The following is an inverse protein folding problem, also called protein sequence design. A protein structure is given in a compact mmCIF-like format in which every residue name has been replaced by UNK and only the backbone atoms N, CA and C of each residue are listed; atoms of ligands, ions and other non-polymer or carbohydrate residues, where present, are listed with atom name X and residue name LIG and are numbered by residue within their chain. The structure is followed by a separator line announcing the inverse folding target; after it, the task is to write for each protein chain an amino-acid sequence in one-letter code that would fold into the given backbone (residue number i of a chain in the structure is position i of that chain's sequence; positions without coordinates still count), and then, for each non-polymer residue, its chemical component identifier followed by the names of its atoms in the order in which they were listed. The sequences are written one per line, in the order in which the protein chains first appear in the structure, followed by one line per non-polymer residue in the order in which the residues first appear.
data_IF_478128960698
#
_entry.id   IF_478128960698
#
_cell.length_a   1.000
_cell.length_b   1.000
_cell.length_c   1.000
_cell.angle_alpha   90.00
_cell.angle_beta   90.00
_cell.angle_gamma   90.00
#
_symmetry.space_group_name_H-M   'P 1'
#
loop_
_entity.id
_entity.type
_entity.pdbx_description
1 polymer ?
#
# COMPACT_ATOMS: atom_id res chain seq x y z
N UNK A 1 12.64 15.81 -0.35
CA UNK A 1 11.48 15.55 0.52
C UNK A 1 11.02 14.32 0.47
N UNK A 2 11.33 13.41 -1.04
CA UNK A 2 10.78 12.42 -1.25
C UNK A 2 11.71 11.18 -0.88
N UNK A 3 13.13 11.49 -0.86
CA UNK A 3 14.14 10.56 0.30
C UNK A 3 14.09 10.44 1.37
N UNK A 4 13.26 11.50 2.27
CA UNK A 4 13.09 11.78 3.85
C UNK A 4 12.11 10.86 3.86
N UNK A 5 10.63 10.72 3.46
CA UNK A 5 9.79 10.12 3.24
C UNK A 5 10.05 8.25 3.25
N UNK A 6 10.54 7.97 1.98
CA UNK A 6 10.57 6.71 1.86
C UNK A 6 11.75 6.05 2.74
N UNK A 7 12.69 6.63 3.56
CA UNK A 7 13.52 6.23 4.47
C UNK A 7 12.50 6.02 5.78
N UNK A 8 11.80 7.21 6.04
CA UNK A 8 10.97 7.21 7.42
C UNK A 8 10.11 6.28 7.31
N UNK A 9 9.68 5.88 6.62
CA UNK A 9 8.74 4.71 6.26
C UNK A 9 9.49 3.28 6.09
N UNK A 10 10.39 3.01 5.83
CA UNK A 10 11.58 1.96 5.65
C UNK A 10 11.91 1.74 7.37
N UNK A 11 11.97 2.85 8.13
CA UNK A 11 12.55 2.43 9.44
C UNK A 11 10.94 2.19 10.01
N UNK A 12 10.16 2.83 9.99
CA UNK A 12 8.57 2.26 10.44
C UNK A 12 8.46 0.99 10.04
N UNK A 13 8.22 0.54 8.94
CA UNK A 13 8.15 -0.75 8.67
C UNK A 13 9.04 -1.82 9.14
N UNK A 14 10.62 -0.93 9.78
CA UNK A 14 11.36 -2.42 10.45
C UNK A 14 11.06 -2.15 11.99
N UNK A 15 10.53 -1.57 12.46
CA UNK A 15 10.40 -1.86 13.94
C UNK A 15 8.81 -2.03 14.04
N UNK A 16 7.83 -2.37 12.87
CA UNK A 16 6.64 -2.77 13.15
C UNK A 16 6.90 -4.49 12.78
N UNK A 17 7.92 -4.61 12.23
CA UNK A 17 8.04 -6.19 11.99
C UNK A 17 8.61 -6.60 13.32
N UNK A 18 9.33 -5.80 13.96
CA UNK A 18 10.14 -5.93 14.97
C UNK A 18 9.07 -6.04 16.62
N UNK A 19 8.13 -5.23 16.24
CA UNK A 19 7.11 -5.41 17.54
C UNK A 19 6.39 -6.58 17.08
N UNK A 20 5.85 -6.64 15.84
CA UNK A 20 5.50 -7.94 15.63
C UNK A 20 6.18 -9.65 15.76
N UNK A 21 7.01 -9.63 15.75
CA UNK A 21 7.95 -10.72 15.82
C UNK A 21 8.02 -11.31 17.26
N UNK A 22 8.11 -10.26 18.79
CA UNK A 22 7.73 -9.75 19.61
C UNK A 22 6.59 -10.45 20.19
N UNK A 23 5.83 -10.04 19.26
CA UNK A 23 4.11 -10.95 20.11
C UNK A 23 4.56 -12.56 19.62
N UNK A 24 4.79 -12.92 18.40
CA UNK A 24 5.10 -13.94 17.99
C UNK A 24 6.27 -15.29 18.43
N UNK A 25 6.64 -14.41 19.13
CA UNK A 25 7.72 -15.22 20.30
C UNK A 25 7.03 -15.26 21.59
N UNK A 26 6.24 -14.22 22.01
CA UNK A 26 5.41 -14.85 22.79
C UNK A 26 3.75 -15.41 23.23
N UNK A 27 3.87 -15.43 21.89
CA UNK A 27 2.30 -16.14 21.59
C UNK A 27 3.42 -17.41 21.62
N UNK A 28 4.02 -18.02 21.09
CA UNK A 28 4.60 -19.56 20.93
C UNK A 28 5.09 -19.73 22.46
N UNK A 29 5.14 -19.25 23.21
CA UNK A 29 5.38 -19.57 25.00
C UNK A 29 3.71 -20.22 24.95
N UNK A 30 3.73 -21.75 25.43
CA UNK A 30 2.93 -22.55 26.14
C UNK A 30 2.29 -21.99 27.05
N UNK A 31 1.13 -21.45 27.07
CA UNK A 31 -0.25 -20.05 27.83
C UNK A 31 -0.80 -21.11 29.24
N UNK A 32 0.68 -21.55 29.92
CA UNK A 32 0.33 -22.04 31.02
C UNK A 32 -0.10 -21.52 32.07
N UNK A 33 0.23 -20.07 32.75
CA UNK A 33 0.40 -19.19 33.46
C UNK A 33 -0.73 -18.33 33.04
N UNK A 34 -1.30 -17.20 34.05
CA UNK A 34 -1.68 -16.37 33.97
C UNK A 34 -1.08 -14.71 33.51
N UNK A 35 0.41 -14.78 33.88
CA UNK A 35 1.92 -13.99 33.58
C UNK A 35 2.15 -14.26 32.57
N UNK A 36 1.90 -15.27 31.62
CA UNK A 36 2.18 -15.70 29.99
C UNK A 36 0.95 -14.83 29.36
N UNK A 37 -0.19 -14.96 30.41
CA UNK A 37 -1.09 -14.05 29.30
C UNK A 37 -1.27 -12.85 29.30
N UNK A 38 -0.91 -12.19 30.73
CA UNK A 38 -0.82 -10.79 31.02
C UNK A 38 0.42 -10.34 29.85
N UNK A 39 1.40 -10.60 29.92
CA UNK A 39 2.69 -10.64 28.96
C UNK A 39 2.30 -10.42 27.29
N UNK A 40 1.83 -11.46 27.09
CA UNK A 40 1.05 -11.47 25.63
C UNK A 40 0.28 -10.64 25.00
N UNK A 41 -1.01 -10.12 26.18
CA UNK A 41 -1.56 -9.19 26.22
C UNK A 41 -0.99 -7.49 26.44
N UNK A 42 0.25 -7.42 27.12
CA UNK A 42 0.93 -6.46 27.24
C UNK A 42 1.62 -5.91 25.76
N UNK A 43 2.05 -7.49 25.30
CA UNK A 43 3.21 -7.09 23.52
C UNK A 43 2.07 -6.57 22.62
N UNK A 44 0.74 -7.34 22.50
CA UNK A 44 -0.20 -6.82 21.88
C UNK A 44 -0.88 -5.45 22.18
N UNK A 45 -0.66 -5.12 23.14
CA UNK A 45 -1.01 -3.83 22.92
C UNK A 45 -0.28 -2.19 22.48
N UNK A 46 1.07 -3.23 23.08
CA UNK A 46 2.43 -2.32 22.47
C UNK A 46 2.08 -2.48 21.06
N UNK A 47 1.92 -2.97 20.42
CA UNK A 47 1.87 -3.50 18.93
C UNK A 47 0.90 -2.36 18.33
N UNK A 48 -0.36 -2.34 19.33
CA UNK A 48 -1.48 -1.64 18.60
C UNK A 48 -1.25 -0.15 18.94
N UNK A 49 -0.70 -0.13 19.77
CA UNK A 49 -0.69 1.50 20.55
C UNK A 49 0.57 2.28 19.43
N UNK A 50 1.26 1.38 18.79
CA UNK A 50 2.22 2.36 18.14
C UNK A 50 2.04 2.15 16.76
N UNK A 51 1.25 0.95 16.21
CA UNK A 51 0.72 0.70 14.83
C UNK A 51 0.21 1.63 14.17
N UNK A 52 -0.78 2.68 14.59
CA UNK A 52 -1.07 4.05 13.71
C UNK A 52 -0.61 4.77 13.11
N UNK A 53 0.62 5.04 13.81
CA UNK A 53 1.80 6.01 14.55
C UNK A 53 2.59 5.72 13.38
N UNK A 54 2.83 4.83 13.35
CA UNK A 54 3.69 3.78 12.35
C UNK A 54 3.70 3.17 10.74
N UNK A 55 2.75 3.09 10.83
CA UNK A 55 1.90 2.28 9.75
C UNK A 55 1.89 3.65 8.18
N UNK A 56 2.07 4.77 8.27
CA UNK A 56 2.16 5.85 7.47
C UNK A 56 2.99 6.55 8.12
N UNK A 57 3.69 7.63 7.01
CA UNK A 57 4.67 8.43 7.92
C UNK A 57 3.53 9.86 8.40
N UNK A 58 3.51 10.33 9.42
CA UNK A 58 2.90 11.16 10.11
C UNK A 58 1.56 10.59 10.44
N UNK A 59 1.57 9.13 10.90
CA UNK A 59 0.39 8.34 11.64
C UNK A 59 -0.81 8.45 10.60
N UNK A 60 -2.01 7.28 10.98
CA UNK A 60 -2.89 7.31 10.24
C UNK A 60 -3.78 8.43 10.32
N UNK A 61 -3.72 9.71 11.25
CA UNK A 61 -4.60 10.06 10.70
C UNK A 61 -3.70 11.39 9.29
N UNK A 62 -2.44 11.26 8.81
CA UNK A 62 -1.86 11.73 8.11
C UNK A 62 -2.90 10.82 6.37
N UNK A 63 -3.04 9.60 6.53
CA UNK A 63 -4.23 9.19 5.74
C UNK A 63 -5.80 9.77 5.61
N UNK A 64 -6.15 9.63 6.95
CA UNK A 64 -7.27 10.25 6.58
C UNK A 64 -7.66 11.88 6.40
N UNK A 65 -6.54 12.10 6.76
CA UNK A 65 -6.83 13.82 5.76
C UNK A 65 -6.34 14.04 4.39
N UNK A 66 -6.02 12.53 3.63
CA UNK A 66 -6.00 12.73 2.65
C UNK A 66 -7.39 13.11 1.46
N UNK A 67 -8.45 13.11 2.30
CA UNK A 67 -9.77 13.43 1.95
C UNK A 67 -9.69 15.27 1.87
N UNK A 68 -8.95 15.80 2.72
CA UNK A 68 -8.57 17.83 2.36
C UNK A 68 -7.91 17.78 0.50
N UNK A 69 -7.55 16.72 -0.05
CA UNK A 69 -6.89 16.92 -1.06
C UNK A 69 -5.99 17.80 -1.44
N UNK A 70 -5.00 17.79 -0.13
CA UNK A 70 -3.80 18.85 -0.06
C UNK A 70 -2.48 18.16 -1.22
N UNK A 71 -1.94 18.80 -1.71
CA UNK A 71 -0.90 18.34 -2.79
C UNK A 71 -0.27 17.42 -2.32
N UNK A 72 0.49 18.10 -0.86
CA UNK A 72 1.22 17.25 -0.42
C UNK A 72 0.92 15.53 0.03
N UNK A 73 0.01 15.42 0.77
CA UNK A 73 -0.99 14.62 1.55
C UNK A 73 -0.84 13.20 0.15
N UNK A 74 -1.40 13.91 -1.55
CA UNK A 74 -1.66 13.05 -2.64
C UNK A 74 -0.20 12.50 -2.72
N UNK A 75 0.92 13.39 -2.70
CA UNK A 75 2.20 13.19 -3.32
C UNK A 75 2.95 11.84 -2.65
N UNK A 76 2.64 11.95 -0.86
CA UNK A 76 2.95 11.22 -0.05
C UNK A 76 1.91 9.92 -0.08
N UNK A 77 0.85 9.81 -0.55
CA UNK A 77 0.25 8.58 -0.15
C UNK A 77 0.92 8.10 -1.70
N UNK A 78 0.87 8.41 -3.17
CA UNK A 78 1.52 7.88 -4.31
C UNK A 78 2.89 7.27 -3.57
N UNK A 79 3.68 8.10 -3.16
CA UNK A 79 5.21 7.56 -2.82
C UNK A 79 4.95 6.80 -2.10
N UNK A 80 4.55 6.15 -0.84
CA UNK A 80 3.66 5.10 -0.23
C UNK A 80 3.38 4.08 -0.94
N UNK A 81 2.26 3.95 -1.77
CA UNK A 81 2.15 2.69 -2.91
C UNK A 81 3.15 2.80 -3.73
N UNK A 82 4.15 3.35 -4.00
CA UNK A 82 4.81 3.15 -5.18
C UNK A 82 6.17 2.18 -4.37
N UNK A 83 6.36 3.09 -3.17
CA UNK A 83 7.13 1.81 -2.43
C UNK A 83 6.82 0.62 -1.57
N UNK A 84 5.37 0.27 -1.90
CA UNK A 84 4.98 -0.94 -2.26
C UNK A 84 5.01 -1.85 -0.54
N UNK A 85 4.83 -1.16 0.45
CA UNK A 85 5.44 -1.96 2.11
C UNK A 85 4.16 -3.42 2.16
N UNK A 86 4.99 -4.26 2.93
CA UNK A 86 4.67 -5.11 3.31
C UNK A 86 4.82 -5.46 4.93
N UNK A 87 3.64 -5.06 5.67
CA UNK A 87 3.60 -5.79 6.85
C UNK A 87 2.11 -5.89 7.03
N UNK A 88 1.88 -6.21 8.53
CA UNK A 88 0.55 -6.28 9.15
C UNK A 88 -0.63 -5.42 8.45
N UNK A 89 -1.54 -5.47 7.81
CA UNK A 89 -2.88 -4.43 7.24
C UNK A 89 -2.36 -3.79 6.36
N UNK A 90 -0.85 -3.81 6.23
CA UNK A 90 -0.34 -2.89 4.69
C UNK A 90 -1.53 -2.76 3.61
N UNK A 91 -2.09 -3.69 3.41
CA UNK A 91 -2.99 -3.85 1.96
C UNK A 91 -4.51 -3.20 2.27
N UNK A 92 -4.96 -3.32 3.69
CA UNK A 92 -6.05 -2.51 3.81
C UNK A 92 -6.03 -1.24 3.49
N UNK A 93 -4.28 -0.87 4.07
CA UNK A 93 -4.24 0.89 4.11
C UNK A 93 -3.84 1.36 2.52
N UNK A 94 -3.61 0.47 1.35
CA UNK A 94 -3.07 0.74 0.52
C UNK A 94 -4.44 0.99 -0.62
N UNK A 95 -5.79 0.02 0.30
CA UNK A 95 -7.19 -0.18 -0.35
C UNK A 95 -8.10 1.19 0.04
N UNK A 96 -7.64 1.70 1.31
CA UNK A 96 -8.09 3.08 1.46
C UNK A 96 -7.15 3.96 0.91
N UNK A 97 -6.17 4.57 0.65
CA UNK A 97 -5.30 5.21 -0.14
C UNK A 97 -5.84 5.27 -1.73
N UNK A 98 -5.75 4.15 -2.31
CA UNK A 98 -6.55 3.75 -3.56
C UNK A 98 -8.10 3.92 -3.71
N UNK A 99 -8.77 3.92 -2.84
CA UNK A 99 -9.79 4.37 -2.62
C UNK A 99 -10.17 5.78 -3.06
N UNK A 100 -9.84 6.45 -2.18
CA UNK A 100 -9.29 8.04 -2.04
C UNK A 100 -8.67 8.83 -2.81
N UNK A 101 -7.94 8.03 -2.98
CA UNK A 101 -7.33 8.88 -4.89
C UNK A 101 -8.38 9.04 -5.94
N UNK A 102 -8.62 7.76 -5.70
CA UNK A 102 -10.00 7.43 -7.07
C UNK A 102 -10.82 8.77 -6.98
N UNK A 103 -11.83 9.46 -6.08
CA UNK A 103 -12.36 10.17 -5.63
C UNK A 103 -12.00 11.51 -5.75
N UNK A 104 -10.59 11.81 -5.63
CA UNK A 104 -9.62 13.37 -5.75
C UNK A 104 -9.44 13.43 -7.52
N UNK A 105 -9.41 14.79 -7.33
CA UNK A 105 -9.14 15.42 -8.65
C UNK A 105 -7.41 15.78 -8.54
N UNK A 106 -7.17 14.75 -9.46
CA UNK A 106 -5.25 14.61 -9.50
C UNK A 106 -5.19 15.36 -10.63
N UNK A 107 -3.92 15.92 -10.59
CA UNK A 107 -2.97 16.78 -11.71
C UNK A 107 -2.60 15.77 -12.37
N UNK A 108 -2.35 16.01 -13.77
CA UNK A 108 -1.61 15.19 -14.50
C UNK A 108 -0.35 14.41 -14.48
N UNK A 109 0.23 15.04 -13.60
CA UNK A 109 1.64 14.65 -13.19
C UNK A 109 1.13 13.83 -12.12
N UNK A 110 0.74 13.56 -11.33
CA UNK A 110 0.35 12.75 -10.26
C UNK A 110 -0.37 11.98 -11.05
N UNK A 111 -1.26 11.47 -11.94
CA UNK A 111 -1.86 10.78 -12.25
C UNK A 111 -0.62 9.96 -13.37
N UNK A 112 0.19 10.64 -14.12
CA UNK A 112 1.34 10.11 -14.67
C UNK A 112 2.18 8.95 -13.55
N UNK A 113 2.19 9.92 -12.00
CA UNK A 113 3.18 8.73 -11.27
C UNK A 113 2.48 7.64 -10.72
N UNK A 114 0.75 8.03 -10.61
CA UNK A 114 -0.04 6.41 -10.63
C UNK A 114 -0.07 5.70 -11.39
N UNK A 115 0.09 6.23 -12.86
CA UNK A 115 0.16 4.89 -13.69
C UNK A 115 1.40 4.45 -13.97
N UNK A 116 2.48 5.01 -13.54
CA UNK A 116 3.71 4.16 -13.30
C UNK A 116 3.69 3.15 -12.14
N UNK A 117 3.20 3.80 -10.92
CA UNK A 117 2.49 2.81 -10.06
C UNK A 117 2.19 1.57 -9.94
N UNK A 118 0.79 1.34 -11.12
CA UNK A 118 0.35 0.25 -11.46
C UNK A 118 1.48 -0.33 -12.08
N UNK A 119 1.71 0.28 -13.23
CA UNK A 119 2.61 -0.76 -14.28
C UNK A 119 3.73 -1.08 -12.84
N UNK A 120 4.16 -0.89 -12.09
CA UNK A 120 5.10 -1.28 -10.93
C UNK A 120 4.58 -2.92 -10.43
N UNK A 121 3.40 -2.20 -9.95
CA UNK A 121 2.41 -3.67 -9.11
C UNK A 121 2.39 -4.40 -10.93
N UNK A 122 1.75 -4.66 -11.68
CA UNK A 122 1.80 -5.58 -11.96
C UNK A 122 2.76 -6.63 -12.58
N UNK A 123 4.22 -5.82 -12.16
CA UNK A 123 5.79 -6.43 -12.57
C UNK A 123 5.66 -7.46 -11.10
N UNK A 124 5.03 -7.11 -10.12
CA UNK A 124 5.31 -7.75 -8.58
C UNK A 124 4.44 -9.15 -8.46
N UNK A 125 3.83 -8.67 -7.51
CA UNK A 125 2.83 -10.31 -7.35
C UNK A 125 1.14 -9.49 -7.33
N UNK A 126 0.42 -10.54 -7.19
CA UNK A 126 -0.59 -10.39 -7.11
C UNK A 126 -1.59 -9.85 -5.60
N UNK A 127 -1.94 -9.10 -5.32
CA UNK A 127 -2.01 -8.96 -3.90
C UNK A 127 -3.93 -8.40 -3.66
N UNK A 128 -4.37 -8.35 -2.50
CA UNK A 128 -5.82 -8.14 -1.98
C UNK A 128 -6.12 -6.75 -2.54
N UNK A 129 -5.27 -5.71 -2.60
CA UNK A 129 -5.65 -4.68 -2.77
C UNK A 129 -5.75 -4.06 -4.64
N UNK A 130 -5.16 -5.56 -5.49
CA UNK A 130 -5.15 -5.24 -7.18
C UNK A 130 -6.39 -4.97 -7.73
N UNK A 131 -7.51 -5.30 -7.35
CA UNK A 131 -8.41 -4.59 -7.62
C UNK A 131 -8.94 -2.68 -7.74
N UNK A 132 -8.23 -2.81 -6.55
CA UNK A 132 -8.22 -1.03 -6.40
C UNK A 132 -7.59 -0.31 -7.73
N UNK A 133 -6.02 -1.02 -7.46
CA UNK A 133 -5.51 -0.26 -8.73
C UNK A 133 -6.40 -0.38 -9.94
N UNK A 134 -6.32 -1.61 -10.20
CA UNK A 134 -7.92 -2.04 -11.84
C UNK A 134 -9.34 -0.47 -11.54
N UNK A 135 -9.39 -0.44 -10.22
CA UNK A 135 -10.40 0.79 -10.35
C UNK A 135 -9.99 1.93 -10.53
N UNK A 136 -8.85 2.66 -9.70
CA UNK A 136 -8.11 3.96 -10.17
C UNK A 136 -7.13 3.80 -11.25
N UNK A 137 -7.06 2.85 -12.37
CA UNK A 137 -6.34 3.02 -13.78
C UNK A 137 -7.76 3.13 -14.63
N UNK A 138 -9.05 3.23 -14.43
CA UNK A 138 -10.25 3.43 -14.78
C UNK A 138 -10.17 5.26 -14.97
N UNK A 139 -9.49 5.57 -13.83
CA UNK A 139 -9.50 6.77 -13.53
C UNK A 139 -8.77 7.94 -14.36
N UNK A 140 -7.19 7.53 -14.79
CA UNK A 140 -6.65 7.73 -15.20
C UNK A 140 -6.00 7.42 -16.55
N UNK A 141 -6.90 7.06 -17.41
CA UNK A 141 -6.74 6.43 -18.78
C UNK A 141 -5.68 7.99 -19.30
N UNK A 142 -4.51 6.88 -20.11
CA UNK A 142 -3.87 7.86 -21.16
C UNK A 142 -3.23 6.67 -22.27
N UNK A 143 -3.01 7.21 -23.68
CA UNK A 143 -2.98 6.15 -24.65
C UNK A 143 -1.40 5.75 -24.39
N UNK A 144 -0.25 6.39 -24.18
CA UNK A 144 1.07 6.03 -23.32
C UNK A 144 0.72 4.82 -22.25
N UNK A 145 -0.14 4.97 -21.05
CA UNK A 145 -0.63 4.33 -20.36
C UNK A 145 -1.30 2.68 -21.13
N UNK A 146 -2.18 3.28 -21.75
CA UNK A 146 -2.78 1.91 -22.14
C UNK A 146 -1.75 1.15 -23.35
N UNK A 147 -0.80 1.39 -23.83
CA UNK A 147 -0.18 1.05 -24.61
C UNK A 147 0.98 0.11 -23.52
N UNK A 148 1.66 0.63 -22.95
CA UNK A 148 2.54 -0.21 -22.02
C UNK A 148 2.08 -0.84 -21.41
N UNK A 149 0.25 -1.06 -20.90
CA UNK A 149 -0.71 -2.62 -21.05
C UNK A 149 -0.71 -3.08 -21.87
N UNK A 150 -1.03 -2.79 -22.86
CA UNK A 150 -1.20 -3.89 -24.17
C UNK A 150 0.47 -4.38 -24.74
N UNK A 151 1.37 -3.76 -24.51
CA UNK A 151 2.73 -4.49 -24.17
C UNK A 151 2.93 -5.44 -23.14
N UNK A 152 2.39 -5.18 -21.96
CA UNK A 152 3.04 -5.92 -20.81
C UNK A 152 1.95 -7.39 -20.74
N UNK A 153 0.80 -7.20 -21.60
CA UNK A 153 -0.70 -8.54 -21.61
C UNK A 153 0.09 -8.93 -22.68
N UNK A 154 0.76 -8.88 -23.60
CA UNK A 154 1.53 -10.24 -24.28
C UNK A 154 3.16 -10.49 -23.87
N UNK A 155 3.46 -10.04 -22.31
CA UNK A 155 4.52 -10.49 -21.92
C UNK A 155 4.58 -12.00 -22.28
N UNK A 156 5.51 -12.22 -22.34
CA UNK A 156 5.96 -14.17 -21.70
C UNK A 156 5.65 -14.73 -20.19
N UNK A 157 5.95 -13.64 -19.61
CA UNK A 157 5.48 -14.27 -18.04
C UNK A 157 3.71 -14.39 -18.51
N UNK A 158 3.38 -15.21 -17.96
CA UNK A 158 1.92 -15.43 -17.58
C UNK A 158 1.57 -14.59 -16.76
N UNK A 159 2.29 -14.42 -15.40
CA UNK A 159 1.56 -14.15 -14.73
C UNK A 159 1.30 -12.33 -14.58
N UNK A 160 2.22 -11.67 -14.77
CA UNK A 160 2.32 -10.35 -15.48
C UNK A 160 1.62 -9.93 -16.56
N UNK A 161 1.56 -10.89 -17.60
CA UNK A 161 0.26 -11.05 -18.77
C UNK A 161 -0.76 -11.14 -18.21
N UNK A 162 -1.51 -11.81 -17.49
CA UNK A 162 -2.52 -12.12 -16.93
C UNK A 162 -3.22 -10.50 -16.04
N UNK A 163 -2.35 -10.36 -15.66
CA UNK A 163 -2.82 -8.72 -14.44
C UNK A 163 -2.81 -7.68 -15.30
N UNK A 164 -1.65 -7.34 -16.27
CA UNK A 164 -1.82 -6.71 -17.17
C UNK A 164 -3.18 -6.44 -18.12
N UNK A 165 -3.19 -7.66 -18.42
CA UNK A 165 -5.24 -7.83 -19.40
C UNK A 165 -6.31 -7.29 -18.25
N UNK A 166 -6.08 -7.67 -16.91
CA UNK A 166 -7.19 -7.17 -15.72
C UNK A 166 -6.82 -6.06 -15.70
N UNK A 167 -5.88 -5.27 -15.97
CA UNK A 167 -6.13 -3.08 -15.71
C UNK A 167 -6.33 -2.82 -16.95
N UNK A 168 -5.98 -3.54 -18.23
CA UNK A 168 -6.25 -3.07 -19.26
C UNK A 168 -7.80 -3.18 -19.55
N UNK A 169 -8.38 -4.26 -19.52
CA UNK A 169 -10.56 -4.49 -19.41
C UNK A 169 -10.70 -3.51 -18.53
N UNK A 170 -10.13 -3.39 -17.21
CA UNK A 170 -10.80 -2.38 -16.84
C UNK A 170 -11.12 -0.92 -16.93
N UNK A 171 -10.28 -0.66 -17.93
CA UNK A 171 -10.04 0.60 -18.50
C UNK A 171 -11.18 0.66 -19.71
N UNK A 172 -11.04 -0.69 -20.44
CA UNK A 172 -11.97 -0.57 -22.14
C UNK A 172 -13.32 -0.51 -21.18
N UNK A 173 -13.54 -1.14 -20.29
CA UNK A 173 -15.39 -1.62 -19.84
C UNK A 173 -15.75 -0.30 -19.12
#
# INVERSE_FOLDING_TARGET
MALDFALQLKKNIDQLNKLRDDIRKTSRIKHKSKEDQEKLAMTCKIFYDNFYDLAFPGGYQAICDLKKSEPQAIDNAIAYLKANPYFFRSGYIKEHILTTLKKLDLTALQQLKLQNVIINVIDLYYCREFRYYCRLAKKIPSEFFIEKLQRKSKSGDLNIAKRASWVLDSILK
#
